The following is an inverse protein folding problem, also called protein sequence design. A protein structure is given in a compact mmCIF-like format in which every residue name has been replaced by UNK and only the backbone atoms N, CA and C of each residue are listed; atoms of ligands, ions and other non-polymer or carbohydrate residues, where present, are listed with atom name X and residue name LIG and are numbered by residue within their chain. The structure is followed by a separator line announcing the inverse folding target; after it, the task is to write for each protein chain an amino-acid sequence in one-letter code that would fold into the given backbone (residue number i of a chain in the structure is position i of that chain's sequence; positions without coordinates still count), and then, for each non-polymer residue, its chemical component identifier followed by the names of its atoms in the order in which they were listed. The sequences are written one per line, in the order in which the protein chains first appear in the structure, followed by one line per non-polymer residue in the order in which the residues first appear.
data_IF_610637720533
#
_entry.id   IF_610637720533
#
_cell.length_a   1.000
_cell.length_b   1.000
_cell.length_c   1.000
_cell.angle_alpha   90.00
_cell.angle_beta   90.00
_cell.angle_gamma   90.00
#
_symmetry.space_group_name_H-M   'P 1'
#
loop_
_entity.id
_entity.type
_entity.pdbx_description
1 polymer ?
#
# COMPACT_ATOMS: atom_id res chain seq x y z
N UNK A 1 -59.47 -4.17 -59.63
CA UNK A 1 -58.37 -3.86 -60.50
C UNK A 1 -56.74 -4.53 -60.29
N UNK A 2 -56.70 -5.82 -60.37
CA UNK A 2 -55.36 -6.31 -60.36
C UNK A 2 -54.76 -6.11 -61.14
N UNK A 3 -53.06 -5.82 -60.58
CA UNK A 3 -51.69 -6.21 -61.96
C UNK A 3 -51.08 -6.42 -60.88
N UNK A 4 -50.67 -7.90 -61.29
CA UNK A 4 -49.20 -8.59 -60.99
C UNK A 4 -48.78 -7.76 -61.57
N UNK A 5 -47.17 -7.56 -61.10
CA UNK A 5 -45.64 -7.29 -61.69
C UNK A 5 -44.48 -8.25 -61.37
N UNK A 6 -44.17 -9.04 -62.11
CA UNK A 6 -43.13 -10.00 -62.35
C UNK A 6 -41.63 -9.37 -61.19
N UNK A 7 -41.37 -11.05 -60.56
CA UNK A 7 -39.79 -10.69 -60.02
C UNK A 7 -39.19 -11.10 -61.11
N UNK A 8 -37.88 -10.35 -60.10
CA UNK A 8 -36.10 -10.94 -60.92
C UNK A 8 -35.21 -10.48 -60.00
N UNK A 9 -34.75 -12.43 -60.15
CA UNK A 9 -33.70 -12.61 -59.43
C UNK A 9 -32.66 -11.97 -59.46
N UNK A 10 -31.29 -11.69 -58.52
CA UNK A 10 -29.99 -11.69 -58.91
C UNK A 10 -29.38 -12.15 -57.67
N UNK A 11 -29.02 -13.14 -57.55
CA UNK A 11 -28.26 -14.21 -56.84
C UNK A 11 -26.76 -13.12 -57.06
N UNK A 12 -25.75 -12.78 -56.35
CA UNK A 12 -24.31 -12.35 -56.45
C UNK A 12 -23.29 -13.54 -55.17
N UNK A 13 -23.26 -14.38 -55.97
CA UNK A 13 -22.05 -15.06 -55.16
C UNK A 13 -20.69 -14.51 -55.00
N UNK A 14 -20.25 -14.35 -53.75
CA UNK A 14 -18.84 -13.75 -53.31
C UNK A 14 -18.58 -15.08 -52.69
N UNK A 15 -17.67 -15.76 -53.13
CA UNK A 15 -16.25 -16.90 -51.89
C UNK A 15 -16.14 -16.37 -51.45
N UNK A 16 -15.73 -17.80 -50.20
CA UNK A 16 -14.68 -17.77 -49.37
C UNK A 16 -13.60 -16.74 -49.13
N UNK A 17 -13.34 -16.46 -47.86
CA UNK A 17 -12.26 -17.53 -47.67
C UNK A 17 -12.15 -17.07 -46.07
N UNK A 18 -12.59 -18.59 -45.07
CA UNK A 18 -12.21 -18.78 -43.89
C UNK A 18 -11.26 -18.32 -43.18
N UNK A 19 -10.64 -17.59 -42.90
CA UNK A 19 -9.39 -17.84 -41.70
C UNK A 19 -9.94 -18.07 -40.66
N UNK A 20 -9.24 -19.26 -40.27
CA UNK A 20 -8.97 -20.09 -39.22
C UNK A 20 -8.61 -18.59 -37.82
N UNK A 21 -9.38 -18.88 -36.77
CA UNK A 21 -9.22 -18.26 -35.66
C UNK A 21 -8.14 -19.06 -34.69
N UNK A 22 -6.44 -18.70 -34.98
CA UNK A 22 -5.79 -18.71 -34.13
C UNK A 22 -6.01 -18.41 -32.63
N UNK A 23 -6.10 -19.39 -31.56
CA UNK A 23 -6.20 -19.10 -30.62
C UNK A 23 -4.96 -17.96 -29.90
N UNK A 24 -4.87 -16.89 -29.65
CA UNK A 24 -3.98 -15.83 -28.88
C UNK A 24 -4.68 -15.86 -27.73
N UNK A 25 -3.66 -16.09 -26.55
CA UNK A 25 -3.83 -15.31 -25.70
C UNK A 25 -3.70 -14.32 -25.17
N UNK A 26 -4.32 -13.24 -25.25
CA UNK A 26 -4.32 -12.00 -25.01
C UNK A 26 -5.15 -11.62 -23.80
N UNK A 27 -3.62 -11.23 -23.10
CA UNK A 27 -3.75 -10.56 -20.96
C UNK A 27 -3.80 -8.86 -21.91
N UNK A 28 -5.36 -8.64 -21.18
CA UNK A 28 -6.10 -7.41 -21.62
C UNK A 28 -5.69 -6.50 -20.11
N UNK A 29 -4.66 -6.64 -19.53
CA UNK A 29 -4.06 -5.82 -18.12
C UNK A 29 -3.06 -5.16 -18.47
N UNK A 30 -1.99 -5.06 -19.61
CA UNK A 30 -0.77 -4.29 -19.74
C UNK A 30 -1.18 -2.81 -20.61
N UNK A 31 -2.14 -2.81 -20.87
CA UNK A 31 -2.86 -1.35 -22.04
C UNK A 31 -3.02 -0.84 -21.52
N UNK A 32 -3.29 0.09 -19.89
CA UNK A 32 -3.28 0.71 -19.63
C UNK A 32 -2.85 1.76 -18.86
N UNK A 33 -1.43 1.30 -18.64
CA UNK A 33 0.09 1.95 -17.72
C UNK A 33 0.82 2.38 -18.62
N UNK A 34 0.32 2.83 -19.93
CA UNK A 34 1.63 3.08 -20.89
C UNK A 34 1.17 4.77 -21.60
N UNK A 35 0.02 5.09 -20.96
CA UNK A 35 -0.59 6.36 -21.80
C UNK A 35 -0.07 7.46 -21.05
N UNK A 36 0.36 7.86 -19.83
CA UNK A 36 0.82 8.63 -19.18
C UNK A 36 2.21 9.18 -18.71
N UNK A 37 2.57 8.94 -19.98
CA UNK A 37 4.29 9.64 -20.35
C UNK A 37 4.13 10.68 -21.41
N UNK A 38 3.22 11.76 -21.28
CA UNK A 38 3.60 12.87 -21.88
C UNK A 38 4.64 13.65 -21.03
N UNK A 39 5.58 14.08 -21.66
CA UNK A 39 6.94 14.73 -21.23
C UNK A 39 6.64 16.39 -21.17
N UNK A 40 6.82 16.68 -20.10
CA UNK A 40 7.86 18.13 -20.02
C UNK A 40 8.70 18.33 -18.49
N UNK A 41 9.70 18.22 -18.73
CA UNK A 41 10.75 19.21 -18.26
C UNK A 41 11.75 18.30 -17.54
N UNK A 42 13.18 18.92 -17.80
CA UNK A 42 14.71 18.26 -17.19
C UNK A 42 14.81 18.53 -15.52
N UNK A 43 13.85 17.97 -15.09
CA UNK A 43 14.44 17.87 -13.62
C UNK A 43 15.30 16.28 -13.49
N UNK A 44 16.42 16.31 -12.91
CA UNK A 44 17.11 15.14 -13.15
C UNK A 44 16.77 14.16 -11.80
N UNK A 45 16.02 13.58 -12.92
CA UNK A 45 14.89 12.32 -12.27
C UNK A 45 15.99 11.00 -12.14
N UNK A 46 16.75 10.78 -10.78
CA UNK A 46 17.09 9.56 -10.75
C UNK A 46 15.86 7.75 -10.57
N UNK A 47 16.81 7.40 -11.10
CA UNK A 47 15.83 5.94 -11.31
C UNK A 47 15.47 5.84 -9.75
N UNK A 48 14.42 5.26 -9.43
CA UNK A 48 13.91 4.69 -7.80
C UNK A 48 13.43 2.97 -8.15
N UNK A 49 14.40 2.43 -6.74
CA UNK A 49 15.12 3.18 -5.85
C UNK A 49 16.34 3.46 -6.47
N UNK A 50 16.62 4.08 -5.07
CA UNK A 50 17.73 5.17 -5.46
C UNK A 50 19.36 3.68 -5.06
N UNK A 51 20.74 4.01 -5.27
CA UNK A 51 21.39 3.26 -5.15
C UNK A 51 22.17 3.48 -3.94
N UNK A 52 22.19 4.35 -3.31
CA UNK A 52 22.42 4.43 -1.61
C UNK A 52 21.33 5.30 -0.82
N UNK A 53 21.19 4.66 -0.30
CA UNK A 53 19.76 5.97 0.42
C UNK A 53 20.39 6.67 1.39
N UNK A 54 19.07 7.81 1.66
CA UNK A 54 19.64 9.12 1.91
C UNK A 54 20.26 8.69 3.26
N UNK A 55 21.48 8.66 3.67
CA UNK A 55 21.84 8.60 5.41
C UNK A 55 21.04 9.33 6.42
N UNK A 56 20.26 10.70 6.08
CA UNK A 56 19.85 11.57 6.74
C UNK A 56 18.14 10.89 7.23
N UNK A 57 17.73 10.26 6.31
CA UNK A 57 16.54 10.01 6.82
C UNK A 57 16.34 8.43 7.28
N UNK A 58 15.83 7.74 8.30
CA UNK A 58 15.96 6.77 9.47
C UNK A 58 14.60 5.44 8.53
N UNK A 59 15.48 4.97 7.41
CA UNK A 59 14.50 3.66 6.91
C UNK A 59 14.59 2.73 7.59
N UNK A 60 14.03 1.97 7.79
CA UNK A 60 14.09 0.03 8.09
C UNK A 60 14.48 -0.21 6.89
N UNK A 61 15.90 -0.86 7.32
CA UNK A 61 16.60 -1.26 6.31
C UNK A 61 16.70 -2.66 6.43
N UNK A 62 15.79 -3.69 6.94
CA UNK A 62 16.41 -4.96 8.26
C UNK A 62 14.85 -5.21 7.13
N UNK A 63 14.57 -6.41 6.64
CA UNK A 63 13.69 -7.70 6.29
C UNK A 63 13.92 -8.53 7.06
N UNK A 64 12.85 -8.77 8.60
CA UNK A 64 13.23 -9.85 9.47
C UNK A 64 12.33 -10.89 9.04
N UNK A 65 11.23 -10.91 8.75
CA UNK A 65 10.12 -12.34 8.43
C UNK A 65 9.03 -11.97 7.63
N UNK A 66 9.04 -12.61 6.91
CA UNK A 66 7.68 -12.36 5.82
C UNK A 66 7.51 -13.59 4.66
N UNK A 67 6.48 -14.39 4.43
CA UNK A 67 6.51 -15.52 3.41
C UNK A 67 5.66 -15.34 2.52
N UNK A 68 5.61 -13.71 1.84
CA UNK A 68 4.17 -13.89 0.88
C UNK A 68 4.55 -14.78 -0.43
N UNK A 69 3.29 -15.10 -0.99
CA UNK A 69 3.38 -15.86 -2.35
C UNK A 69 3.19 -14.73 -3.60
N UNK A 70 2.29 -14.08 -3.39
CA UNK A 70 2.17 -12.69 -4.55
C UNK A 70 3.35 -12.99 -5.73
N UNK A 71 2.91 -13.61 -7.19
CA UNK A 71 3.70 -13.51 -8.11
C UNK A 71 3.89 -12.05 -8.39
N UNK A 72 5.22 -12.29 -8.62
CA UNK A 72 5.92 -11.19 -9.05
C UNK A 72 6.07 -9.78 -7.97
N UNK A 73 6.03 -9.64 -6.94
CA UNK A 73 6.06 -8.91 -5.75
C UNK A 73 6.24 -9.32 -4.59
N UNK A 74 6.86 -10.49 -4.47
CA UNK A 74 7.10 -11.23 -3.33
C UNK A 74 8.60 -11.27 -2.62
N UNK A 75 9.59 -10.08 -3.22
CA UNK A 75 10.58 -10.01 -3.25
C UNK A 75 10.63 -9.00 -1.99
N UNK A 76 11.22 -9.40 -1.32
CA UNK A 76 11.43 -8.69 0.42
C UNK A 76 12.37 -7.60 0.32
N UNK A 77 13.16 -7.60 -0.33
CA UNK A 77 14.30 -6.29 -0.46
C UNK A 77 13.32 -4.92 -0.97
N UNK A 78 12.39 -5.17 -1.77
CA UNK A 78 11.45 -3.86 -1.97
C UNK A 78 10.53 -3.09 -0.90
N UNK A 79 11.04 -4.05 0.11
CA UNK A 79 10.37 -3.14 1.42
C UNK A 79 11.38 -2.34 2.07
N UNK A 80 12.40 -2.35 1.55
CA UNK A 80 13.60 -2.05 2.40
C UNK A 80 14.39 -1.35 1.99
N UNK A 81 14.63 -1.41 0.26
CA UNK A 81 15.43 -0.25 -0.86
C UNK A 81 15.26 0.80 -0.86
N UNK A 82 14.29 1.26 -0.13
CA UNK A 82 13.89 2.97 -0.03
C UNK A 82 12.28 3.27 -0.54
N UNK A 83 11.77 4.42 -0.66
CA UNK A 83 10.46 4.74 -0.71
C UNK A 83 10.15 5.45 -2.20
N UNK A 84 9.76 4.74 -3.28
CA UNK A 84 9.15 4.75 -4.51
C UNK A 84 7.88 5.36 -4.87
N UNK A 85 7.05 5.77 -4.27
CA UNK A 85 6.01 6.15 -4.61
C UNK A 85 5.52 6.68 -5.97
N UNK A 86 4.24 6.44 -6.37
CA UNK A 86 3.82 6.75 -7.58
C UNK A 86 2.96 7.72 -7.72
N UNK A 87 3.08 8.92 -6.62
CA UNK A 87 2.35 9.83 -6.81
C UNK A 87 0.47 9.72 -5.73
N UNK A 88 -0.11 11.13 -6.48
CA UNK A 88 -1.83 10.67 -5.82
C UNK A 88 -2.54 9.84 -6.45
N UNK A 89 -2.52 9.26 -7.71
CA UNK A 89 -3.16 9.14 -8.98
C UNK A 89 -2.77 7.70 -9.25
N UNK A 90 -1.30 7.44 -8.92
CA UNK A 90 -0.67 5.49 -9.06
C UNK A 90 -0.05 5.43 -8.27
N UNK A 91 -0.04 3.96 -7.72
CA UNK A 91 1.08 3.01 -7.42
C UNK A 91 2.36 2.97 -7.81
N UNK A 92 3.53 2.82 -7.14
CA UNK A 92 4.57 2.02 -7.44
C UNK A 92 4.85 0.86 -7.82
N UNK A 93 5.49 0.23 -8.65
CA UNK A 93 5.91 -1.31 -8.59
C UNK A 93 6.94 -1.81 -7.81
N UNK A 94 7.66 -0.75 -7.27
CA UNK A 94 8.69 -1.20 -6.25
C UNK A 94 8.02 -1.61 -5.02
N UNK A 95 7.54 -2.53 -4.95
CA UNK A 95 6.82 -3.16 -3.46
C UNK A 95 7.03 -4.42 -3.42
N UNK A 96 6.36 -4.39 -1.75
CA UNK A 96 6.60 -6.29 -1.11
C UNK A 96 4.94 -6.38 -0.83
N UNK A 97 4.88 -7.44 -1.95
CA UNK A 97 3.18 -7.16 -1.38
C UNK A 97 2.95 -8.84 -0.68
N UNK A 98 2.40 -8.69 0.46
CA UNK A 98 1.82 -9.38 1.70
C UNK A 98 0.64 -10.35 0.75
N UNK A 99 -0.13 -11.63 0.82
CA UNK A 99 -1.05 -12.40 0.79
C UNK A 99 -2.19 -11.56 1.82
N UNK A 100 -3.49 -11.58 0.94
CA UNK A 100 -4.32 -10.98 1.81
C UNK A 100 -4.90 -11.51 2.62
N UNK A 101 -4.48 -13.15 3.24
CA UNK A 101 -4.48 -13.89 4.63
C UNK A 101 -3.42 -15.16 4.81
N UNK A 102 -3.92 -15.88 5.68
CA UNK A 102 -2.27 -16.79 6.11
C UNK A 102 -1.09 -15.98 6.59
N UNK A 103 -0.12 -17.54 6.39
CA UNK A 103 0.96 -16.83 7.13
C UNK A 103 2.01 -15.49 6.29
N UNK A 104 1.33 -15.52 4.96
CA UNK A 104 1.93 -14.70 3.89
C UNK A 104 1.61 -13.24 4.55
N UNK A 105 0.29 -12.72 5.00
CA UNK A 105 -0.24 -11.78 5.29
C UNK A 105 0.47 -10.86 6.47
N UNK A 106 1.66 -11.00 6.40
CA UNK A 106 2.36 -10.39 7.63
C UNK A 106 3.67 -10.32 6.96
N UNK A 107 4.65 -9.40 7.42
CA UNK A 107 5.62 -8.44 7.20
C UNK A 107 6.46 -7.76 8.29
N UNK A 108 7.39 -7.84 8.92
CA UNK A 108 8.12 -7.56 10.11
C UNK A 108 9.63 -6.52 9.48
N UNK A 109 9.61 -6.15 9.71
CA UNK A 109 10.75 -4.89 9.23
C UNK A 109 11.42 -3.85 10.64
N UNK A 110 12.69 -4.20 10.53
CA UNK A 110 13.27 -3.07 11.74
C UNK A 110 14.49 -2.07 10.90
N UNK A 111 14.97 -1.55 12.00
CA UNK A 111 15.89 -0.31 11.65
C UNK A 111 17.76 -0.81 12.17
N UNK A 112 18.00 -2.22 11.97
CA UNK A 112 19.50 -3.03 11.92
C UNK A 112 19.75 -3.22 13.57
N UNK A 113 18.62 -3.02 14.38
CA UNK A 113 19.31 -3.08 16.21
C UNK A 113 18.62 -1.87 16.80
N UNK A 114 18.47 -0.82 16.07
CA UNK A 114 18.29 0.58 16.42
C UNK A 114 17.00 0.53 17.01
N UNK A 115 16.45 1.36 18.21
CA UNK A 115 14.65 1.90 18.42
C UNK A 115 14.64 3.18 17.99
N UNK A 116 13.23 2.84 17.51
CA UNK A 116 12.50 3.81 17.13
C UNK A 116 11.90 4.51 17.96
N UNK A 117 12.14 5.98 18.46
CA UNK A 117 11.73 6.65 19.73
C UNK A 117 10.28 7.17 19.42
N UNK A 118 10.01 7.47 20.95
CA UNK A 118 8.44 8.04 21.01
C UNK A 118 9.14 9.68 21.15
N UNK A 119 8.43 10.61 20.54
CA UNK A 119 8.75 11.87 20.19
C UNK A 119 7.20 12.67 20.15
N UNK A 120 7.31 13.98 19.70
CA UNK A 120 6.09 14.92 19.76
C UNK A 120 5.25 14.32 18.78
N UNK A 121 4.22 13.47 18.41
CA UNK A 121 3.51 13.53 17.44
C UNK A 121 3.84 12.60 16.70
N UNK A 122 3.70 12.31 15.37
CA UNK A 122 3.68 11.26 14.76
C UNK A 122 5.26 10.77 15.13
N UNK A 123 5.62 9.80 15.26
CA UNK A 123 7.10 8.81 15.21
C UNK A 123 7.47 8.22 14.20
N UNK A 124 6.57 7.83 13.13
CA UNK A 124 6.66 6.95 11.98
C UNK A 124 6.05 6.71 11.15
N UNK A 125 6.11 6.60 9.78
CA UNK A 125 5.52 6.62 8.82
C UNK A 125 5.59 5.05 8.24
N UNK A 126 4.49 4.87 7.49
CA UNK A 126 4.05 3.42 6.75
C UNK A 126 4.01 3.37 5.35
N UNK A 127 4.26 3.65 4.79
CA UNK A 127 4.10 3.73 3.07
C UNK A 127 3.69 2.49 2.43
N UNK A 128 2.81 2.12 2.09
CA UNK A 128 2.44 1.06 1.30
C UNK A 128 2.08 1.47 -0.27
N UNK A 129 1.01 1.06 -0.84
CA UNK A 129 1.10 2.00 -2.07
C UNK A 129 -0.07 2.64 -2.61
N UNK A 130 -1.31 3.05 -1.57
CA UNK A 130 -2.46 3.45 -2.46
C UNK A 130 -2.84 4.43 -3.29
N UNK A 131 -4.02 4.44 -3.74
CA UNK A 131 -3.70 5.95 -4.89
C UNK A 131 -5.18 6.11 -4.84
N UNK A 132 -5.51 6.93 -5.51
CA UNK A 132 -6.67 7.65 -5.45
C UNK A 132 -7.32 7.59 -6.61
N UNK A 133 -8.91 7.18 -6.73
CA UNK A 133 -9.44 6.23 -8.03
C UNK A 133 -9.64 7.72 -8.96
N UNK A 134 -9.81 8.77 -8.46
CA UNK A 134 -9.96 9.95 -9.78
C UNK A 134 -9.76 11.32 -7.94
N UNK A 135 -9.34 12.65 -9.40
CA UNK A 135 -9.17 14.02 -8.87
C UNK A 135 -10.66 14.41 -7.79
N UNK A 136 -11.56 14.11 -8.56
CA UNK A 136 -13.39 14.22 -7.47
C UNK A 136 -13.71 13.11 -6.63
N UNK A 137 -12.71 11.94 -6.49
CA UNK A 137 -13.42 11.47 -5.80
C UNK A 137 -12.84 10.89 -3.91
N UNK A 138 -13.51 10.58 -3.32
CA UNK A 138 -12.89 10.25 -2.28
C UNK A 138 -12.58 8.83 -1.62
N UNK A 139 -12.18 8.23 -2.97
CA UNK A 139 -12.14 6.84 -2.41
C UNK A 139 -10.97 6.29 -3.36
N UNK A 140 -10.05 4.95 -2.55
CA UNK A 140 -9.04 5.34 -2.65
C UNK A 140 -8.81 3.24 -3.53
N UNK A 141 -7.94 2.89 -4.42
CA UNK A 141 -7.44 1.56 -4.48
C UNK A 141 -6.64 1.72 -3.28
N UNK A 142 -6.58 0.71 -2.16
CA UNK A 142 -6.12 1.01 -0.86
C UNK A 142 -5.91 -0.68 -0.15
N UNK A 143 -5.12 -0.90 0.23
CA UNK A 143 -5.34 -2.18 1.09
C UNK A 143 -4.69 -2.15 2.54
N UNK A 144 -5.32 -1.86 3.44
CA UNK A 144 -5.84 -1.59 4.78
C UNK A 144 -4.65 -2.56 5.57
N UNK A 145 -3.97 -2.45 6.38
CA UNK A 145 -3.44 -2.94 7.48
C UNK A 145 -3.04 -2.70 8.76
N UNK A 146 -3.07 -3.45 9.88
CA UNK A 146 -3.24 -3.49 10.98
C UNK A 146 -1.55 -3.35 11.05
N UNK A 147 -1.14 -2.29 11.95
CA UNK A 147 0.54 -2.37 12.54
C UNK A 147 0.44 -2.46 13.61
N UNK A 148 1.67 -3.32 14.16
CA UNK A 148 1.58 -3.36 15.61
C UNK A 148 3.29 -3.77 15.27
N UNK A 149 3.90 -2.82 17.00
CA UNK A 149 5.29 -2.31 17.13
C UNK A 149 5.59 -3.59 18.15
N UNK A 150 7.11 -3.70 18.43
CA UNK A 150 7.50 -4.52 19.22
C UNK A 150 9.40 -4.26 19.73
N UNK A 151 9.49 -4.24 21.00
CA UNK A 151 11.06 -4.44 21.52
C UNK A 151 12.01 -5.30 21.21
N UNK A 152 11.11 -6.65 21.02
CA UNK A 152 11.71 -7.77 20.99
C UNK A 152 10.88 -9.24 20.28
N UNK A 153 10.64 -8.79 19.60
CA UNK A 153 9.84 -9.80 17.97
C UNK A 153 8.80 -10.81 18.46
N UNK A 154 8.21 -10.56 19.62
CA UNK A 154 7.77 -11.47 20.44
C UNK A 154 6.56 -11.31 21.04
N UNK A 155 6.82 -10.02 21.77
CA UNK A 155 5.19 -9.24 22.13
C UNK A 155 5.64 -7.73 21.67
N UNK A 156 3.80 -7.94 20.74
CA UNK A 156 3.82 -6.83 19.95
C UNK A 156 2.48 -6.27 20.56
N UNK A 157 2.36 -4.68 20.47
CA UNK A 157 1.76 -3.97 20.56
C UNK A 157 1.04 -3.16 19.80
N UNK A 158 -0.63 -3.03 19.44
CA UNK A 158 -1.36 -2.22 18.38
C UNK A 158 -1.61 -0.58 18.97
N UNK A 159 -2.31 -0.36 18.07
CA UNK A 159 -2.84 0.88 17.53
C UNK A 159 -4.21 1.04 18.14
N UNK A 160 -5.38 2.58 18.46
CA UNK A 160 -6.08 2.40 18.40
C UNK A 160 -6.54 1.99 16.93
N UNK A 161 -7.78 1.07 16.35
CA UNK A 161 -8.47 0.91 15.04
C UNK A 161 -10.26 1.57 15.25
N UNK A 162 -10.80 1.72 14.67
CA UNK A 162 -11.87 2.13 13.90
C UNK A 162 -12.29 1.65 12.61
N UNK A 163 -13.10 1.34 12.38
CA UNK A 163 -13.69 0.73 11.67
C UNK A 163 -14.95 0.65 11.12
N UNK A 164 -15.79 1.43 9.61
CA UNK A 164 -16.83 1.33 9.22
C UNK A 164 -17.03 0.39 8.44
N UNK A 165 -17.62 -0.86 8.67
CA UNK A 165 -17.94 -1.87 7.38
C UNK A 165 -19.12 -1.60 6.51
N UNK A 166 -19.66 -1.01 6.16
CA UNK A 166 -20.42 -0.07 5.40
C UNK A 166 -20.13 -0.65 3.66
N UNK A 167 -20.56 -1.83 3.49
CA UNK A 167 -19.78 -1.52 2.09
C UNK A 167 -19.71 -0.50 0.53
N UNK A 168 -20.35 0.69 1.29
CA UNK A 168 -20.67 1.47 0.45
C UNK A 168 -19.41 2.90 0.93
N UNK A 169 -18.90 2.14 2.06
CA UNK A 169 -17.77 3.15 2.58
C UNK A 169 -16.51 1.85 2.47
N UNK A 170 -16.43 1.34 1.81
CA UNK A 170 -15.17 0.59 2.41
C UNK A 170 -13.77 1.02 1.60
N UNK A 171 -13.85 1.85 0.56
CA UNK A 171 -12.62 2.34 0.11
C UNK A 171 -12.72 3.71 0.22
N UNK A 172 -13.21 4.14 1.54
CA UNK A 172 -12.86 5.73 2.51
C UNK A 172 -11.53 5.31 3.53
N UNK A 173 -11.09 6.83 3.36
CA UNK A 173 -9.77 6.66 4.04
C UNK A 173 -10.65 6.60 5.47
N UNK A 174 -11.95 7.69 5.97
CA UNK A 174 -12.45 7.69 6.83
C UNK A 174 -13.13 5.98 7.27
N UNK A 175 -12.93 5.45 6.64
CA UNK A 175 -13.88 3.80 7.53
C UNK A 175 -12.60 2.85 7.82
N UNK A 176 -11.45 3.61 7.99
CA UNK A 176 -9.96 2.88 8.60
C UNK A 176 -9.25 3.71 9.39
N UNK A 177 -10.21 4.30 10.77
CA UNK A 177 -8.84 4.79 11.33
C UNK A 177 -8.14 4.32 12.11
N UNK A 178 -6.66 4.95 12.08
CA UNK A 178 -5.73 3.53 12.83
C UNK A 178 -5.12 2.48 12.17
N UNK A 179 -4.99 2.37 10.63
CA UNK A 179 -4.82 1.46 9.71
C UNK A 179 -3.68 2.28 8.91
N UNK A 180 -2.98 1.06 8.72
CA UNK A 180 -1.69 1.85 7.64
C UNK A 180 -2.22 1.62 6.03
N UNK A 181 -1.73 2.00 5.13
CA UNK A 181 -2.21 1.18 3.44
C UNK A 181 -3.24 2.46 3.19
N UNK A 182 -3.95 3.78 4.13
CA UNK A 182 -4.78 4.39 2.91
C UNK A 182 -4.45 5.26 2.49
N UNK A 183 -3.20 6.07 2.53
CA UNK A 183 -3.10 7.42 2.04
C UNK A 183 -1.63 7.19 0.48
N UNK A 184 -2.03 7.82 -0.53
CA UNK A 184 -0.98 7.82 -1.46
C UNK A 184 0.63 8.15 -0.91
N UNK A 185 1.32 7.50 -1.66
CA UNK A 185 2.91 7.54 -1.34
C UNK A 185 3.52 8.56 -2.08
N UNK A 186 3.64 9.99 -1.88
CA UNK A 186 4.66 11.26 -2.70
C UNK A 186 5.10 11.10 -2.54
N UNK A 187 6.30 10.73 -2.01
CA UNK A 187 7.27 10.99 -1.56
C UNK A 187 8.02 10.09 -2.61
N UNK A 188 9.41 10.67 -3.43
CA UNK A 188 10.00 9.00 -3.72
C UNK A 188 11.27 9.88 -3.81
N UNK A 189 12.23 8.58 -3.62
CA UNK A 189 13.53 8.99 -3.75
C UNK A 189 14.13 9.67 -4.40
N UNK A 190 13.82 9.40 -5.86
CA UNK A 190 14.23 9.32 -7.12
C UNK A 190 13.84 10.79 -7.48
N UNK A 191 12.75 11.01 -7.37
CA UNK A 191 12.18 11.98 -8.61
C UNK A 191 11.64 13.14 -7.58
N UNK A 192 10.96 12.68 -6.78
CA UNK A 192 10.24 14.00 -5.71
C UNK A 192 10.42 13.82 -4.27
N UNK A 193 11.78 13.97 -3.92
CA UNK A 193 12.82 14.31 -2.66
C UNK A 193 11.96 15.02 -1.69
N UNK A 194 12.29 14.96 -0.47
CA UNK A 194 11.48 15.35 0.79
C UNK A 194 12.81 15.03 1.86
N UNK A 195 13.30 15.85 2.61
CA UNK A 195 13.86 16.57 3.87
C UNK A 195 13.00 15.75 4.80
N UNK A 196 13.90 14.92 6.26
CA UNK A 196 13.20 14.38 7.21
C UNK A 196 11.97 15.20 7.79
N UNK A 197 12.32 16.17 8.01
CA UNK A 197 11.20 17.20 8.45
C UNK A 197 9.71 17.30 7.68
N UNK A 198 9.98 17.40 6.04
CA UNK A 198 9.01 17.32 5.37
C UNK A 198 8.26 16.29 5.25
N UNK A 199 8.76 14.79 5.60
CA UNK A 199 7.97 13.77 5.57
C UNK A 199 7.21 13.36 6.66
N UNK A 200 7.26 14.46 8.01
CA UNK A 200 6.32 14.47 8.91
C UNK A 200 5.56 15.65 9.29
N UNK A 201 5.54 16.18 8.22
CA UNK A 201 5.11 17.81 7.99
C UNK A 201 3.48 17.32 7.48
N UNK A 202 2.03 17.79 8.71
CA UNK A 202 1.07 17.60 8.03
C UNK A 202 0.34 18.69 6.83
N UNK A 203 -0.38 18.53 6.12
CA UNK A 203 -1.38 18.72 5.19
C UNK A 203 -2.48 19.09 5.46
N UNK A 204 -3.15 18.56 6.67
CA UNK A 204 -4.60 18.14 7.04
C UNK A 204 -5.27 16.93 6.73
N UNK A 205 -6.39 16.85 7.88
CA UNK A 205 -7.19 15.38 7.44
C UNK A 205 -5.52 14.02 7.46
N UNK A 206 -5.06 14.27 8.45
CA UNK A 206 -4.02 13.33 8.43
C UNK A 206 -3.23 12.88 7.50
N UNK A 207 -3.16 13.65 6.44
CA UNK A 207 -2.15 13.56 5.35
C UNK A 207 -0.73 14.14 5.34
N UNK A 208 0.12 14.05 5.15
CA UNK A 208 1.74 13.97 4.89
C UNK A 208 2.04 14.69 3.95
N UNK A 209 2.60 15.62 4.01
CA UNK A 209 3.39 15.81 3.27
C UNK A 209 4.20 14.96 1.77
N UNK A 210 4.61 14.12 2.67
CA UNK A 210 5.15 12.64 1.78
C UNK A 210 4.36 11.41 1.35
N UNK A 211 3.57 11.50 1.83
CA UNK A 211 2.27 10.45 1.89
C UNK A 211 2.25 9.46 3.29
N UNK A 212 2.06 8.92 2.83
CA UNK A 212 1.48 7.17 3.52
C UNK A 212 0.95 7.96 5.03
N UNK A 213 1.45 6.67 5.96
CA UNK A 213 -0.03 6.98 6.94
C UNK A 213 1.44 6.86 8.63
N UNK A 214 1.06 7.99 9.45
CA UNK A 214 1.88 8.07 10.49
C UNK A 214 1.39 7.68 11.73
N UNK A 215 1.87 7.52 12.57
CA UNK A 215 1.42 6.83 13.55
C UNK A 215 2.60 7.42 14.85
N UNK A 216 2.20 7.28 15.77
CA UNK A 216 2.15 8.03 17.71
C UNK A 216 2.37 6.94 18.32
N UNK A 217 3.59 6.73 19.20
CA UNK A 217 4.09 5.84 19.82
C UNK A 217 3.11 6.19 21.44
N UNK A 218 2.68 7.65 21.53
CA UNK A 218 1.96 8.03 22.60
C UNK A 218 0.35 7.00 22.37
N UNK A 219 -0.05 6.80 21.32
CA UNK A 219 -1.31 6.62 20.92
C UNK A 219 -0.76 5.16 20.91
N UNK A 220 0.05 4.22 20.87
CA UNK A 220 0.10 2.63 21.27
C UNK A 220 -1.02 1.98 22.75
N UNK A 221 -1.40 0.98 22.44
CA UNK A 221 -2.87 0.47 23.31
C UNK A 221 -2.08 -0.83 23.59
N UNK A 222 -2.37 -1.12 25.14
CA UNK A 222 -2.45 -2.78 25.63
C UNK A 222 -3.59 -3.26 25.22
N UNK A 223 -3.16 -4.71 24.51
CA UNK A 223 -4.24 -6.08 24.64
C UNK A 223 -3.67 -7.06 24.53
N UNK A 224 -4.45 -8.38 24.67
CA UNK A 224 -3.94 -9.54 24.11
C UNK A 224 -2.66 -9.54 25.08
N UNK A 225 -1.35 -10.30 24.39
CA UNK A 225 0.05 -10.58 24.90
C UNK A 225 0.68 -9.12 25.63
N UNK A 226 0.45 -8.02 25.07
CA UNK A 226 0.99 -6.60 25.28
C UNK A 226 -0.16 -5.71 26.43
N UNK A 227 0.77 -6.44 28.03
CA UNK A 227 0.17 -5.59 29.01
C UNK A 227 0.65 -3.84 29.55
N UNK A 228 0.56 -3.12 30.01
CA UNK A 228 0.40 -2.22 30.22
C UNK A 228 1.67 -1.89 30.65
N UNK A 229 2.68 -2.75 31.53
CA UNK A 229 3.90 -2.25 31.19
C UNK A 229 4.69 -2.78 30.00
N UNK A 230 4.41 -3.75 29.52
CA UNK A 230 4.68 -3.57 27.55
C UNK A 230 4.90 -2.36 27.14
N UNK A 231 3.78 -1.86 26.88
CA UNK A 231 2.93 -0.93 26.11
C UNK A 231 3.90 0.42 26.95
N UNK A 232 4.08 0.62 27.94
CA UNK A 232 4.85 1.82 28.66
C UNK A 232 6.33 1.61 28.61
N UNK A 233 7.12 -0.07 28.18
CA UNK A 233 8.06 0.25 27.87
C UNK A 233 8.52 0.71 26.59
N UNK A 234 7.82 0.05 25.44
CA UNK A 234 7.43 0.74 24.25
C UNK A 234 7.46 2.34 24.31
N UNK A 235 6.93 3.03 24.89
CA UNK A 235 6.54 4.54 24.78
C UNK A 235 7.88 4.99 25.47
N UNK A 236 8.61 4.47 26.34
CA UNK A 236 10.11 4.72 26.82
C UNK A 236 11.20 4.63 26.34
N UNK A 237 11.23 3.37 26.08
CA UNK A 237 12.45 2.70 25.16
C UNK A 237 12.78 3.17 23.78
N UNK A 238 11.33 3.26 23.07
CA UNK A 238 11.12 2.83 22.04
C UNK A 238 10.49 1.78 21.50
N UNK A 239 10.77 1.76 20.05
CA UNK A 239 10.54 -0.55 19.13
C UNK A 239 11.68 -0.36 18.64
N UNK A 240 11.46 -1.50 17.98
CA UNK A 240 12.73 -2.18 17.15
C UNK A 240 11.81 -2.93 15.97
N UNK A 241 10.36 -3.71 16.65
CA UNK A 241 10.20 -4.15 15.42
C UNK A 241 9.38 -3.48 15.19
N UNK A 242 8.84 -3.35 13.58
CA UNK A 242 7.20 -2.80 13.26
C UNK A 242 6.66 -4.47 12.33
N UNK A 243 5.48 -4.60 13.21
CA UNK A 243 4.81 -5.92 12.30
C UNK A 243 3.57 -5.31 11.67
N UNK A 244 3.48 -5.40 10.29
CA UNK A 244 1.99 -5.14 9.26
C UNK A 244 1.62 -6.05 8.90
N UNK A 245 -0.26 -6.33 9.01
CA UNK A 245 -0.77 -7.53 9.01
C UNK A 245 -1.82 -7.04 8.14
N UNK A 246 -1.88 -7.79 6.74
CA UNK A 246 -3.23 -7.06 6.07
C UNK A 246 -4.59 -7.12 7.19
N UNK A 247 -5.11 -6.30 6.82
CA UNK A 247 -6.35 -6.23 7.90
C UNK A 247 -7.49 -7.24 7.76
N UNK A 248 -7.52 -8.11 6.44
CA UNK A 248 -8.62 -8.98 5.98
C UNK A 248 -7.32 -10.69 6.92
N UNK A 249 -6.48 -10.40 7.28
CA UNK A 249 -5.90 -11.34 8.08
C UNK A 249 -5.72 -11.25 9.70
N UNK A 250 -6.76 -10.12 10.24
CA UNK A 250 -6.96 -9.91 11.68
C UNK A 250 -8.53 -10.08 11.80
N UNK A 251 -8.80 -10.74 12.55
CA UNK A 251 -9.74 -10.55 13.52
C UNK A 251 -10.33 -9.21 13.83
N UNK A 252 -11.58 -8.91 13.47
CA UNK A 252 -11.89 -7.96 14.22
C UNK A 252 -12.30 -8.00 15.47
N UNK A 253 -12.11 -7.32 16.74
CA UNK A 253 -12.78 -7.59 18.34
C UNK A 253 -13.81 -7.41 18.55
N UNK A 254 -14.05 -6.69 17.45
CA UNK A 254 -15.94 -6.00 17.94
C UNK A 254 -16.81 -6.59 17.06
N UNK A 255 -16.83 -7.02 16.13
CA UNK A 255 -17.27 -8.24 15.33
C UNK A 255 -16.99 -9.87 15.81
N UNK A 256 -15.79 -10.03 15.65
CA UNK A 256 -15.24 -11.32 15.81
C UNK A 256 -14.98 -12.40 14.19
N UNK A 257 -15.08 -11.23 13.46
CA UNK A 257 -14.94 -11.68 11.86
C UNK A 257 -13.73 -11.05 11.49
N UNK A 258 -12.82 -11.55 10.23
CA UNK A 258 -11.92 -10.67 9.77
C UNK A 258 -12.49 -9.19 9.06
N UNK A 259 -11.35 -8.22 9.07
CA UNK A 259 -11.56 -6.75 8.33
C UNK A 259 -12.10 -7.11 7.03
N UNK A 260 -13.24 -6.60 6.52
CA UNK A 260 -13.48 -6.60 4.89
C UNK A 260 -12.78 -6.27 4.44
N UNK A 261 -12.23 -6.91 3.21
CA UNK A 261 -11.29 -6.36 2.41
C UNK A 261 -11.75 -5.89 1.36
N UNK A 262 -11.36 -4.02 0.72
CA UNK A 262 -12.21 -3.12 0.66
C UNK A 262 -12.08 -3.12 -1.23
N UNK A 263 -11.82 -4.19 -2.06
CA UNK A 263 -11.46 -4.53 -3.47
C UNK A 263 -11.74 -5.69 -3.77
N UNK A 264 -11.57 -6.24 -4.64
CA UNK A 264 -11.78 -7.46 -5.18
C UNK A 264 -10.68 -8.01 -5.99
N UNK A 265 -9.18 -7.69 -5.86
CA UNK A 265 -8.25 -7.97 -5.79
C UNK A 265 -7.59 -9.19 -4.93
N UNK A 266 -6.80 -10.08 -4.90
CA UNK A 266 -6.05 -11.38 -4.60
C UNK A 266 -5.19 -11.06 -3.46
N UNK A 267 -4.37 -9.93 -3.42
CA UNK A 267 -3.34 -9.40 -2.47
C UNK A 267 -3.87 -8.65 -1.67
N UNK A 268 -2.81 -8.44 -0.28
CA UNK A 268 -2.90 -7.45 0.90
C UNK A 268 -2.01 -6.25 0.67
N UNK A 269 -2.23 -5.82 1.51
CA UNK A 269 -0.46 -4.81 1.34
C UNK A 269 0.61 -4.78 0.62
N UNK A 270 0.91 -4.06 0.29
CA UNK A 270 1.99 -3.51 -1.03
C UNK A 270 3.51 -2.50 -0.29
N UNK A 271 4.16 -3.05 0.63
CA UNK A 271 4.50 -2.31 1.47
C UNK A 271 5.77 -1.66 0.26
N UNK A 272 5.86 -0.89 0.38
CA UNK A 272 6.95 0.14 -0.54
C UNK A 272 7.97 0.86 0.71
N UNK A 273 7.89 1.15 2.25
CA UNK A 273 8.86 0.71 3.09
C UNK A 273 8.14 1.92 4.05
N UNK A 274 9.36 1.67 5.61
CA UNK A 274 8.84 2.66 6.36
C UNK A 274 9.92 3.27 7.10
N UNK A 275 9.67 4.89 7.95
CA UNK A 275 10.10 5.77 7.90
C UNK A 275 10.08 5.86 9.73
N UNK A 276 11.15 6.55 10.38
CA UNK A 276 11.19 6.63 11.94
C UNK A 276 11.08 7.79 12.01
N UNK A 277 10.86 9.15 12.45
CA UNK A 277 11.24 10.18 12.61
C UNK A 277 12.66 10.77 13.57
N UNK A 278 13.09 9.41 14.45
CA UNK A 278 14.23 9.32 15.56
C UNK A 278 14.51 7.76 16.05
N UNK A 279 15.51 7.73 15.74
CA UNK A 279 16.53 6.04 16.08
C UNK A 279 17.60 6.36 16.40
N UNK A 280 17.47 4.89 17.78
CA UNK A 280 18.96 5.15 18.11
C UNK A 280 19.67 3.92 18.24
#
# INVERSE_FOLDING_TARGET
MFKQILILSSIMFISCDVLEEKKQDDSPLLGLLLASQTRTSSTNTTPCPVITLPSDIPIATNFVSGSSTVNGFNDSSKATNGICGGGEFSGSLDVYAMNLTGTGASAVLSWGGKSVLNGSGIDFIVYENPFKLSDTSDRYAMDPMVVEVSLDNSVYCGFPLTYDSTSSTLNKISSWGGFAGLRPVIYNMGSKTFSLEELFTSTGNGFLKGGGDGFDLDQVTASGTCTTTVRDQIKTSGFKFIKLTSASAVTNPATGNPYTYPHAFDNGGDIDGVVARNVQ
#
